data_IF_517849698225
#
_entry.id   IF_517849698225
#
_cell.length_a   1.000
_cell.length_b   1.000
_cell.length_c   1.000
_cell.angle_alpha   90.00
_cell.angle_beta   90.00
_cell.angle_gamma   90.00
#
_symmetry.space_group_name_H-M   'P 1'
#
loop_
_entity.id
_entity.type
_entity.pdbx_description
1 polymer ?
#
# COMPACT_ATOMS: atom_id res chain seq x y z
N UNK A 1 -14.33 -7.62 0.91
CA UNK A 1 -13.47 -6.93 0.16
C UNK A 1 -13.72 -6.47 -1.23
N UNK A 2 -13.65 -4.95 -1.35
CA UNK A 2 -14.39 -4.62 -3.06
C UNK A 2 -13.50 -3.78 -3.99
N UNK A 3 -13.47 -4.12 -5.13
CA UNK A 3 -12.27 -3.91 -5.93
C UNK A 3 -13.47 -3.31 -6.18
N UNK A 4 -12.82 -1.86 -7.03
CA UNK A 4 -13.60 -0.82 -7.45
C UNK A 4 -12.40 -0.33 -9.27
N UNK A 5 -13.32 -0.38 -10.13
CA UNK A 5 -12.51 0.30 -11.16
C UNK A 5 -12.70 2.06 -11.40
N UNK A 6 -11.83 2.81 -11.43
CA UNK A 6 -11.47 3.82 -11.12
C UNK A 6 -10.79 4.75 -12.93
N UNK A 7 -11.53 5.54 -12.94
CA UNK A 7 -10.77 6.65 -14.71
C UNK A 7 -10.42 7.82 -14.55
N UNK A 8 -8.64 7.46 -14.93
CA UNK A 8 -8.24 8.97 -14.70
C UNK A 8 -8.48 9.46 -15.86
N UNK A 9 -8.04 10.90 -15.53
CA UNK A 9 -7.74 12.49 -16.71
C UNK A 9 -7.53 11.97 -18.15
N UNK A 10 -7.04 11.15 -18.44
CA UNK A 10 -6.47 10.07 -19.68
C UNK A 10 -7.58 9.10 -19.55
N UNK A 11 -8.25 8.83 -19.37
CA UNK A 11 -9.08 7.76 -19.68
C UNK A 11 -8.62 6.72 -19.42
N UNK A 12 -6.92 6.56 -18.65
CA UNK A 12 -6.77 4.97 -18.35
C UNK A 12 -7.66 4.17 -17.29
N UNK A 13 -8.11 3.31 -17.38
CA UNK A 13 -8.96 2.50 -16.12
C UNK A 13 -8.10 1.80 -15.06
N UNK A 14 -7.85 1.87 -13.61
CA UNK A 14 -7.38 1.59 -12.50
C UNK A 14 -8.22 0.59 -11.25
N UNK A 15 -7.18 -0.55 -11.03
CA UNK A 15 -8.07 -1.55 -9.82
C UNK A 15 -7.51 -1.04 -9.16
N UNK A 16 -8.71 -0.22 -8.64
CA UNK A 16 -8.56 0.22 -6.78
C UNK A 16 -8.79 -1.23 -5.93
N UNK A 17 -8.07 -1.26 -4.57
CA UNK A 17 -8.84 -2.34 -3.68
C UNK A 17 -9.20 -1.22 -2.38
N UNK A 18 -10.42 -1.18 -2.07
CA UNK A 18 -11.31 -0.45 -0.78
C UNK A 18 -10.76 -1.40 0.34
N UNK A 19 -9.91 -1.16 1.16
CA UNK A 19 -9.72 -1.90 2.19
C UNK A 19 -10.65 -1.95 3.04
N UNK A 20 -11.11 -2.94 3.73
CA UNK A 20 -12.10 -3.23 4.78
C UNK A 20 -11.77 -3.15 6.12
N UNK A 21 -10.26 -3.54 6.43
CA UNK A 21 -9.26 -3.46 7.84
C UNK A 21 -8.96 -2.56 7.67
N UNK A 22 -8.91 -1.43 9.12
CA UNK A 22 -8.05 -0.14 8.96
C UNK A 22 -6.73 -0.10 8.82
N UNK A 23 -6.35 -0.95 9.13
CA UNK A 23 -4.77 -1.10 9.25
C UNK A 23 -3.75 -2.17 7.87
N UNK A 24 -5.15 -2.60 6.99
CA UNK A 24 -4.69 -3.40 5.91
C UNK A 24 -4.19 -2.48 4.61
N UNK A 25 -4.35 -1.19 4.81
CA UNK A 25 -3.83 -0.05 3.67
C UNK A 25 -2.71 -0.85 2.70
N UNK A 26 -1.30 -1.38 3.69
CA UNK A 26 -0.37 -1.78 3.01
C UNK A 26 -0.51 -2.65 2.09
N UNK A 27 -1.35 -4.17 2.59
CA UNK A 27 -2.03 -5.02 2.07
C UNK A 27 -2.41 -4.22 0.48
N UNK A 28 -3.85 -4.02 0.49
CA UNK A 28 -4.20 -3.12 -0.34
C UNK A 28 -3.34 -2.26 -1.45
N UNK A 29 -2.44 -1.51 -1.05
CA UNK A 29 -1.28 -0.97 -1.68
C UNK A 29 -0.55 -1.88 -2.70
N UNK A 30 0.62 -2.72 -1.80
CA UNK A 30 1.10 -3.99 -2.66
C UNK A 30 0.09 -4.45 -3.49
N UNK A 31 -1.52 -4.75 -3.46
CA UNK A 31 -2.07 -5.88 -4.33
C UNK A 31 -1.83 -4.89 -5.68
N UNK A 32 -2.57 -3.22 -5.38
CA UNK A 32 -2.72 -2.21 -6.69
C UNK A 32 -0.80 -1.81 -7.13
N UNK A 33 -0.19 -2.18 -6.62
CA UNK A 33 1.21 -1.70 -7.41
C UNK A 33 1.60 -2.76 -8.04
N UNK A 34 1.64 -4.24 -7.35
CA UNK A 34 2.01 -5.52 -8.16
C UNK A 34 1.52 -5.61 -9.25
N UNK A 35 -0.17 -5.40 -9.15
CA UNK A 35 -0.91 -5.58 -10.42
C UNK A 35 -0.37 -4.74 -11.74
N UNK A 36 -0.69 -3.07 -11.13
CA UNK A 36 0.23 -2.72 -12.30
C UNK A 36 1.43 -2.82 -12.42
N UNK A 37 2.72 -3.23 -11.87
CA UNK A 37 3.85 -2.97 -12.32
C UNK A 37 4.18 -4.64 -12.97
N UNK A 38 3.10 -5.71 -13.01
CA UNK A 38 3.17 -7.13 -13.80
C UNK A 38 2.45 -6.87 -14.99
N UNK A 39 1.15 -5.83 -15.04
CA UNK A 39 0.29 -5.46 -15.94
C UNK A 39 -0.89 -6.65 -15.77
N UNK A 40 -1.57 -6.90 -14.90
CA UNK A 40 -1.65 -8.07 -14.24
C UNK A 40 -3.29 -8.07 -13.74
N UNK A 41 -4.68 -8.62 -14.03
CA UNK A 41 -5.59 -8.57 -13.42
C UNK A 41 -5.68 -9.51 -12.45
N UNK A 42 -5.47 -9.73 -11.03
CA UNK A 42 -5.62 -11.16 -10.14
C UNK A 42 -6.59 -10.75 -9.50
N UNK A 43 -7.44 -11.94 -9.33
CA UNK A 43 -8.57 -11.39 -8.10
C UNK A 43 -7.91 -12.54 -7.14
N UNK A 44 -7.50 -11.54 -6.02
CA UNK A 44 -7.10 -12.23 -4.48
C UNK A 44 -7.72 -11.63 -3.34
N UNK A 45 -7.59 -12.57 -2.31
CA UNK A 45 -8.35 -12.06 -1.02
C UNK A 45 -7.49 -11.55 -0.65
N UNK A 46 -7.97 -10.24 0.25
CA UNK A 46 -7.25 -9.84 1.70
C UNK A 46 -7.05 -10.86 2.65
N UNK A 47 -7.59 -11.40 3.18
CA UNK A 47 -6.85 -12.48 3.86
C UNK A 47 -5.67 -13.07 3.76
N UNK A 48 -6.17 -13.70 2.45
CA UNK A 48 -4.51 -14.66 1.76
C UNK A 48 -3.55 -13.70 1.51
N UNK A 49 -3.69 -12.52 1.13
CA UNK A 49 -2.51 -11.95 0.50
C UNK A 49 -1.88 -11.07 2.45
N UNK A 50 -2.61 -11.22 2.45
CA UNK A 50 -2.40 -10.48 4.62
C UNK A 50 -2.02 -11.59 5.45
N UNK A 51 -2.10 -12.49 4.88
CA UNK A 51 -1.77 -14.30 5.77
C UNK A 51 -0.33 -14.27 5.27
N UNK A 52 -0.21 -14.17 3.57
CA UNK A 52 0.99 -14.61 3.08
C UNK A 52 2.00 -13.58 3.98
N UNK A 53 1.33 -12.18 3.60
CA UNK A 53 2.58 -11.05 4.24
C UNK A 53 2.68 -11.08 5.11
N UNK A 54 1.95 -11.50 6.77
CA UNK A 54 2.44 -11.53 7.52
C UNK A 54 3.63 -13.12 8.12
N UNK A 55 3.10 -13.97 7.52
CA UNK A 55 4.19 -15.64 7.48
C UNK A 55 5.53 -15.09 7.02
N UNK A 56 5.43 -14.95 5.56
CA UNK A 56 6.57 -14.61 4.99
C UNK A 56 7.27 -13.53 5.65
N UNK A 57 6.91 -12.50 5.68
CA UNK A 57 7.96 -10.78 6.36
C UNK A 57 7.73 -11.18 7.54
N UNK A 58 7.06 -11.23 8.37
CA UNK A 58 6.65 -10.70 9.81
C UNK A 58 7.48 -11.73 10.75
N UNK A 59 7.26 -12.72 10.02
CA UNK A 59 7.45 -14.17 10.91
C UNK A 59 8.59 -14.74 10.51
N UNK A 60 8.95 -14.43 9.37
CA UNK A 60 10.29 -14.75 8.41
C UNK A 60 9.81 -16.79 8.13
N UNK A 61 8.60 -16.92 7.91
CA UNK A 61 8.59 -18.31 7.70
C UNK A 61 8.61 -18.57 6.20
N UNK A 62 9.27 -19.96 5.83
CA UNK A 62 9.69 -20.61 4.49
C UNK A 62 8.08 -20.75 4.39
N UNK A 63 8.05 -20.57 3.04
CA UNK A 63 6.68 -20.59 2.17
C UNK A 63 6.33 -21.80 1.86
N UNK A 64 7.20 -22.85 2.03
CA UNK A 64 6.12 -24.06 2.29
C UNK A 64 5.83 -24.87 3.41
N UNK A 65 5.90 -24.16 4.19
CA UNK A 65 5.77 -24.01 5.95
C UNK A 65 4.67 -23.39 6.33
N UNK A 66 3.88 -22.52 5.49
CA UNK A 66 3.05 -21.19 5.32
C UNK A 66 1.39 -22.25 5.93
N UNK A 67 1.14 -22.36 7.06
CA UNK A 67 -0.01 -22.95 7.21
C UNK A 67 -1.44 -22.37 6.63
N UNK A 68 -2.10 -23.41 6.02
CA UNK A 68 -3.08 -22.28 5.07
C UNK A 68 -3.88 -21.03 5.95
N UNK A 69 -4.94 -19.95 5.04
CA UNK A 69 -5.31 -19.13 6.20
C UNK A 69 -5.90 -19.78 6.77
N UNK A 70 -6.81 -19.08 7.93
CA UNK A 70 -7.59 -19.03 7.94
C UNK A 70 -9.13 -18.39 7.72
N UNK A 71 -10.29 -18.86 8.56
CA UNK A 71 -11.26 -18.35 7.27
C UNK A 71 -11.20 -16.72 7.55
N UNK A 72 -11.60 -15.83 6.49
CA UNK A 72 -11.69 -14.30 7.03
C UNK A 72 -12.56 -14.22 8.01
N UNK A 73 -12.25 -13.01 8.73
CA UNK A 73 -13.08 -12.28 10.18
C UNK A 73 -12.61 -10.91 10.03
N UNK A 74 -13.47 -9.72 10.04
CA UNK A 74 -13.55 -8.73 10.82
C UNK A 74 -12.70 -8.65 12.15
N UNK A 75 -11.86 -7.70 12.60
CA UNK A 75 -11.40 -7.31 13.28
C UNK A 75 -11.70 -6.05 14.67
N UNK A 76 -12.21 -6.54 15.87
CA UNK A 76 -12.13 -5.01 16.74
C UNK A 76 -10.97 -4.66 17.13
N UNK A 77 -10.60 -3.63 16.62
CA UNK A 77 -9.43 -3.02 16.98
C UNK A 77 -8.84 -2.62 18.47
N UNK A 78 -10.30 -2.45 19.10
CA UNK A 78 -10.19 -2.38 20.76
C UNK A 78 -9.82 -3.73 21.04
N UNK A 79 -10.27 -4.94 21.03
CA UNK A 79 -10.19 -6.03 21.27
C UNK A 79 -8.15 -6.56 21.30
N UNK A 80 -7.27 -5.87 20.25
CA UNK A 80 -6.21 -6.44 20.06
C UNK A 80 -5.01 -5.67 20.58
N UNK A 81 -4.24 -6.16 20.69
CA UNK A 81 -2.66 -5.14 20.94
C UNK A 81 -2.05 -4.47 20.44
N UNK A 82 -1.32 -3.08 20.25
CA UNK A 82 -0.95 -2.21 19.47
C UNK A 82 0.87 -3.28 19.16
N UNK A 83 0.66 -3.99 18.56
CA UNK A 83 1.89 -4.99 18.20
C UNK A 83 1.80 -5.79 16.96
N UNK A 84 2.65 -6.79 16.73
CA UNK A 84 2.63 -7.41 15.53
C UNK A 84 2.86 -8.85 16.03
N UNK A 85 2.94 -9.49 17.06
CA UNK A 85 3.27 -10.56 18.02
C UNK A 85 2.18 -11.39 17.66
N UNK A 86 1.10 -11.05 16.88
CA UNK A 86 0.13 -11.98 15.75
C UNK A 86 -0.56 -11.23 14.88
N UNK A 87 -0.46 -12.13 14.25
CA UNK A 87 -1.65 -12.03 12.63
C UNK A 87 -2.65 -10.89 13.32
N UNK A 88 -3.53 -10.84 14.28
CA UNK A 88 -4.71 -10.01 14.75
C UNK A 88 -4.56 -8.73 15.32
N UNK A 89 -3.30 -8.90 15.91
CA UNK A 89 -2.38 -7.45 16.31
C UNK A 89 -2.34 -6.72 15.43
N UNK A 90 -1.68 -7.45 14.62
CA UNK A 90 -0.81 -6.71 12.75
C UNK A 90 -1.95 -5.99 12.31
N UNK A 91 -3.25 -6.51 11.90
CA UNK A 91 -4.11 -5.96 11.10
C UNK A 91 -5.07 -5.60 11.62
N UNK A 92 -5.12 -5.96 12.69
CA UNK A 92 -6.59 -5.01 13.50
C UNK A 92 -6.31 -3.81 13.77
N UNK A 93 -4.57 -3.40 14.54
CA UNK A 93 -4.63 -2.38 15.55
C UNK A 93 -3.12 -1.86 14.85
N UNK A 94 -1.81 -2.48 14.25
CA UNK A 94 -0.88 -1.81 14.46
C UNK A 94 -0.41 -1.64 13.33
N UNK A 95 -0.46 -2.36 11.93
CA UNK A 95 -0.18 -1.96 10.79
C UNK A 95 1.05 -2.67 10.12
N UNK A 96 1.69 -1.78 9.01
CA UNK A 96 2.87 -2.48 8.71
C UNK A 96 3.45 -1.30 8.33
N UNK A 97 4.92 -1.91 8.07
CA UNK A 97 6.36 -0.85 7.69
C UNK A 97 6.58 -0.71 6.42
N UNK A 98 6.78 0.32 5.62
CA UNK A 98 7.68 0.01 4.39
C UNK A 98 8.77 -0.63 4.00
N UNK A 99 9.65 -1.22 5.42
CA UNK A 99 10.60 -2.63 4.34
C UNK A 99 9.47 -3.40 5.01
N UNK A 100 8.80 -4.44 5.88
CA UNK A 100 7.54 -5.15 5.23
C UNK A 100 7.31 -4.91 4.06
N UNK A 101 6.79 -3.91 3.55
CA UNK A 101 6.13 -3.74 2.19
C UNK A 101 7.39 -3.84 1.00
N UNK A 102 8.33 -3.73 1.02
CA UNK A 102 9.71 -3.94 -0.10
C UNK A 102 9.62 -5.04 0.10
N UNK A 103 10.19 -5.88 1.22
CA UNK A 103 10.12 -7.27 1.50
C UNK A 103 9.18 -8.35 0.71
N UNK A 104 7.36 -7.53 1.12
CA UNK A 104 6.29 -8.47 0.36
C UNK A 104 6.78 -8.38 -1.15
N UNK A 105 7.07 -6.82 -1.82
CA UNK A 105 7.10 -6.84 -2.77
C UNK A 105 8.33 -7.38 -3.92
N UNK A 106 9.17 -8.00 -3.10
CA UNK A 106 10.62 -8.30 -3.57
C UNK A 106 10.32 -10.29 -3.83
N UNK A 107 9.61 -10.16 -2.53
CA UNK A 107 9.20 -12.12 -2.31
C UNK A 107 7.84 -12.24 -3.10
N UNK A 108 7.50 -11.46 -3.94
CA UNK A 108 6.54 -11.41 -5.00
C UNK A 108 7.34 -11.47 -6.18
N UNK A 109 8.81 -10.96 -6.27
CA UNK A 109 9.22 -11.53 -7.92
C UNK A 109 9.67 -10.31 -7.68
N UNK A 110 8.82 -8.82 -7.86
CA UNK A 110 9.48 -7.10 -8.60
C UNK A 110 10.69 -6.88 -8.05
N UNK A 111 10.80 -6.00 -8.65
CA UNK A 111 12.09 -5.10 -8.43
C UNK A 111 11.38 -3.78 -7.86
N UNK A 112 12.41 -3.37 -6.45
CA UNK A 112 12.33 -2.51 -6.15
C UNK A 112 13.57 -1.39 -6.44
N UNK A 113 13.45 -0.57 -7.30
CA UNK A 113 14.50 0.57 -7.98
C UNK A 113 14.92 1.35 -7.24
N UNK A 114 14.39 2.49 -6.56
CA UNK A 114 14.42 3.21 -5.39
C UNK A 114 13.66 3.18 -3.92
N UNK A 115 14.18 3.46 -2.73
CA UNK A 115 13.66 4.06 -1.58
C UNK A 115 14.02 5.53 -1.15
N UNK A 116 12.95 6.15 -0.68
CA UNK A 116 13.20 7.74 0.09
C UNK A 116 14.21 6.75 1.67
N UNK A 117 14.68 7.62 2.70
CA UNK A 117 14.50 7.68 3.64
C UNK A 117 13.36 8.11 4.43
N UNK A 118 12.72 7.88 5.96
CA UNK A 118 11.75 8.46 6.21
C UNK A 118 11.78 9.86 6.23
N UNK A 119 11.47 10.42 6.20
CA UNK A 119 11.55 11.63 6.19
C UNK A 119 10.13 12.63 5.76
N UNK A 120 9.27 13.71 6.67
CA UNK A 120 7.94 14.06 7.01
C UNK A 120 8.47 15.19 5.42
N UNK A 121 7.90 15.32 4.64
CA UNK A 121 8.06 16.22 3.56
C UNK A 121 8.29 15.87 2.31
N UNK A 122 8.75 14.60 1.99
CA UNK A 122 8.93 13.77 0.69
C UNK A 122 8.10 13.74 -0.40
N UNK A 123 9.14 13.71 -1.54
CA UNK A 123 8.13 14.11 -2.87
C UNK A 123 7.88 12.88 -3.27
N UNK A 124 7.48 12.93 -4.63
CA UNK A 124 7.30 12.09 -5.55
C UNK A 124 8.51 12.60 -6.45
N UNK A 125 9.03 11.87 -7.23
CA UNK A 125 10.05 12.02 -8.81
C UNK A 125 8.67 11.33 -9.67
N UNK A 126 8.17 12.21 -10.67
CA UNK A 126 7.26 12.16 -11.61
C UNK A 126 7.94 10.99 -12.62
N UNK A 127 9.74 11.48 -12.57
CA UNK A 127 10.57 10.67 -13.43
C UNK A 127 11.08 9.08 -14.12
N UNK A 128 10.47 8.70 -12.27
CA UNK A 128 10.57 7.59 -11.96
C UNK A 128 8.80 6.71 -12.08
N UNK A 129 8.15 7.29 -12.37
CA UNK A 129 6.38 7.16 -12.54
C UNK A 129 6.19 6.51 -13.94
N UNK A 130 5.57 5.25 -14.26
CA UNK A 130 4.82 4.71 -15.72
C UNK A 130 4.09 4.03 -15.26
N UNK A 131 3.27 3.41 -16.68
CA UNK A 131 1.81 2.37 -16.77
C UNK A 131 2.88 0.79 -15.93
N UNK A 132 3.73 0.84 -16.02
CA UNK A 132 4.40 0.06 -15.21
C UNK A 132 5.12 -0.07 -14.38
N UNK A 133 5.52 1.11 -13.98
CA UNK A 133 6.69 1.75 -12.20
C UNK A 133 5.50 2.29 -11.55
N UNK A 134 5.07 1.88 -10.77
CA UNK A 134 4.21 2.44 -9.68
C UNK A 134 4.86 2.84 -8.49
N UNK A 135 4.79 4.04 -7.42
CA UNK A 135 5.39 3.44 -6.25
C UNK A 135 4.06 3.58 -5.14
N UNK A 136 4.56 2.94 -4.21
CA UNK A 136 3.82 2.59 -2.87
C UNK A 136 4.34 4.22 -2.28
N UNK A 137 3.77 4.57 -1.03
CA UNK A 137 3.78 5.73 -0.76
C UNK A 137 3.43 6.06 0.57
N UNK A 138 4.10 5.65 1.67
CA UNK A 138 3.98 6.10 3.17
C UNK A 138 3.85 7.08 3.52
N UNK A 139 2.47 7.90 4.18
CA UNK A 139 1.78 8.54 4.74
C UNK A 139 1.75 8.98 6.19
N UNK A 140 1.86 9.75 6.65
CA UNK A 140 1.70 10.36 8.23
C UNK A 140 0.40 11.22 8.61
N UNK A 141 -0.15 11.68 9.25
CA UNK A 141 -0.96 12.41 9.98
C UNK A 141 -0.24 12.54 11.19
N UNK A 142 -0.25 14.11 11.86
CA UNK A 142 0.39 15.12 12.33
C UNK A 142 -0.53 15.81 13.47
N UNK A 143 -0.66 15.83 14.58
CA UNK A 143 -0.64 16.77 15.83
C UNK A 143 0.56 17.12 16.07
N UNK A 144 0.55 18.78 15.27
CA UNK A 144 1.26 19.55 15.45
C UNK A 144 2.87 18.54 15.10
N UNK A 145 3.64 18.59 16.20
CA UNK A 145 5.29 17.53 15.50
C UNK A 145 4.81 15.92 16.09
N UNK A 146 4.26 15.44 16.73
CA UNK A 146 3.61 14.20 16.94
C UNK A 146 2.66 13.47 15.97
N UNK A 147 3.52 12.47 15.36
CA UNK A 147 2.81 11.40 14.13
C UNK A 147 1.89 10.75 15.16
N UNK A 148 0.02 10.78 14.73
CA UNK A 148 -1.04 10.26 15.50
C UNK A 148 -1.71 9.27 14.64
N UNK A 149 -0.57 8.64 13.24
CA UNK A 149 -1.05 7.68 12.47
C UNK A 149 -0.28 7.69 11.06
N UNK A 150 -0.70 6.18 10.22
CA UNK A 150 -0.22 6.70 8.94
C UNK A 150 -1.39 5.71 7.76
N UNK A 151 -0.58 5.94 7.02
CA UNK A 151 -1.41 5.15 5.66
C UNK A 151 -0.50 5.00 4.61
N UNK A 152 -0.90 3.88 3.69
CA UNK A 152 -0.52 3.47 2.40
C UNK A 152 -1.61 3.97 0.99
N UNK A 153 -0.47 4.70 0.23
CA UNK A 153 -1.69 4.83 -1.02
C UNK A 153 -0.19 4.58 -2.01
N UNK A 154 -1.45 4.52 -3.15
CA UNK A 154 0.16 4.05 -4.32
C UNK A 154 -0.34 5.12 -5.53
N UNK A 155 1.41 5.79 -5.95
CA UNK A 155 1.65 6.48 -6.68
C UNK A 155 1.65 5.84 -8.09
N UNK A 156 0.61 6.02 -9.08
CA UNK A 156 0.11 4.94 -10.50
C UNK A 156 1.35 5.40 -11.11
N UNK A 157 0.78 6.51 -11.85
CA UNK A 157 1.22 7.11 -13.15
C UNK A 157 1.34 8.57 -13.56
N UNK A 158 1.86 9.22 -14.30
CA UNK A 158 1.85 10.61 -14.76
C UNK A 158 0.87 10.60 -15.84
N UNK A 159 -0.32 11.75 -15.81
CA UNK A 159 -1.06 12.36 -16.34
C UNK A 159 -0.76 12.94 -17.72
N UNK A 160 -1.14 12.74 -18.84
CA UNK A 160 -1.07 13.75 -20.05
C UNK A 160 -0.31 15.43 -19.50
N UNK A 161 -1.54 15.39 -18.48
CA UNK A 161 -1.29 17.05 -18.07
C UNK A 161 -0.49 17.00 -16.58
N UNK A 162 0.13 16.29 -16.47
CA UNK A 162 1.55 16.21 -15.53
C UNK A 162 1.03 15.86 -13.89
N UNK A 163 -0.36 15.60 -13.86
CA UNK A 163 -0.83 15.40 -12.37
C UNK A 163 -0.21 13.97 -12.22
N UNK A 164 -0.15 13.82 -10.52
CA UNK A 164 0.16 12.05 -10.24
C UNK A 164 -1.40 11.32 -10.60
N UNK A 165 -1.52 10.42 -10.55
CA UNK A 165 -2.47 9.36 -10.21
C UNK A 165 -1.80 8.73 -8.96
N UNK A 166 -3.35 8.93 -7.85
CA UNK A 166 -3.12 8.49 -6.51
C UNK A 166 -4.23 7.21 -6.22
N UNK A 167 -3.67 6.37 -6.27
CA UNK A 167 -4.93 5.04 -5.35
C UNK A 167 -5.17 4.96 -4.27
N UNK A 168 -6.05 5.22 -3.60
CA UNK A 168 -6.04 5.38 -2.14
C UNK A 168 -7.05 4.04 -1.94
N UNK A 169 -6.61 3.51 -1.18
CA UNK A 169 -7.30 2.02 -0.50
C UNK A 169 -8.57 2.75 0.53
N UNK A 170 -8.88 3.77 0.73
CA UNK A 170 -9.73 3.79 1.87
C UNK A 170 -10.55 4.45 0.96
N UNK A 171 -11.57 3.43 0.74
CA UNK A 171 -12.83 3.52 0.10
C UNK A 171 -12.95 3.58 -1.49
N UNK A 172 -11.90 2.81 -1.69
CA UNK A 172 -11.10 2.44 -3.23
C UNK A 172 -11.34 4.24 -3.86
N UNK A 173 -10.37 5.25 -3.55
CA UNK A 173 -10.59 6.22 -4.20
C UNK A 173 -9.15 6.78 -5.07
N UNK A 174 -10.05 7.17 -6.34
CA UNK A 174 -8.74 7.93 -6.76
C UNK A 174 -8.79 9.15 -7.03
N UNK A 175 -7.24 10.32 -7.02
CA UNK A 175 -7.11 10.89 -6.97
C UNK A 175 -5.95 11.72 -7.84
N UNK A 176 -6.28 13.08 -8.55
CA UNK A 176 -5.22 13.48 -9.04
C UNK A 176 -4.46 14.40 -8.35
N UNK A 177 -2.99 14.88 -8.17
CA UNK A 177 -2.30 15.83 -7.51
C UNK A 177 -1.27 15.58 -7.90
N UNK A 178 -0.48 16.89 -7.31
CA UNK A 178 1.13 17.37 -7.97
C UNK A 178 1.98 16.28 -6.60
N UNK A 179 3.46 16.50 -6.61
CA UNK A 179 4.30 15.57 -6.09
C UNK A 179 4.51 15.36 -4.81
N UNK A 180 3.58 16.44 -4.09
CA UNK A 180 3.62 16.22 -2.47
C UNK A 180 3.68 17.57 -2.49
N UNK A 181 4.02 17.98 -0.89
CA UNK A 181 4.78 16.63 -0.44
C UNK A 181 3.22 16.25 0.67
N UNK A 182 2.24 16.77 0.34
CA UNK A 182 0.72 16.44 1.20
C UNK A 182 -0.06 16.14 0.34
N UNK A 183 -1.33 15.09 0.74
CA UNK A 183 -1.95 14.60 0.24
C UNK A 183 -3.30 14.54 0.71
N UNK A 184 -4.55 14.85 0.03
CA UNK A 184 -5.38 15.64 0.51
C UNK A 184 -5.30 16.51 1.64
N UNK A 185 -6.30 17.38 2.59
CA UNK A 185 -6.15 17.88 3.62
C UNK A 185 -4.77 17.96 4.70
N UNK A 186 -4.72 16.68 5.14
CA UNK A 186 -3.97 16.33 6.28
C UNK A 186 -2.79 15.34 6.18
N UNK A 187 -2.81 14.42 5.13
CA UNK A 187 -1.14 13.27 4.83
C UNK A 187 0.03 14.08 4.39
N UNK A 188 0.60 13.78 4.82
CA UNK A 188 2.31 14.14 4.68
C UNK A 188 3.04 13.15 4.55
N UNK A 189 4.17 12.89 2.78
CA UNK A 189 4.30 12.27 2.44
C UNK A 189 5.85 11.77 4.06
N UNK A 190 6.05 10.34 3.67
CA UNK A 190 7.19 10.16 4.94
C UNK A 190 8.18 9.10 4.30
N UNK A 191 7.76 8.23 3.21
CA UNK A 191 8.53 7.54 2.60
C UNK A 191 7.75 7.36 1.44
N UNK A 192 8.80 6.71 0.05
CA UNK A 192 8.28 6.52 -1.17
C UNK A 192 9.18 5.45 -1.82
N UNK A 193 8.58 4.29 -2.37
CA UNK A 193 9.16 2.85 -2.79
C UNK A 193 8.61 2.83 -4.69
N UNK A 194 9.54 2.95 -5.12
CA UNK A 194 9.40 2.70 -6.72
C UNK A 194 10.06 0.89 -7.20
N UNK A 195 8.69 0.91 -7.65
CA UNK A 195 8.81 -0.86 -8.42
C UNK A 195 8.56 -0.61 -9.75
N UNK A 196 9.08 -2.27 -10.51
CA UNK A 196 8.85 -2.56 -11.39
C UNK A 196 8.57 -3.96 -11.38
N UNK A 197 8.58 -4.82 -12.69
CA UNK A 197 8.62 -6.07 -12.93
C UNK A 197 10.18 -6.24 -12.68
#
# INVERSE_FOLDING_TARGET
MTVVLRTDSDNYVHQLWAQDQAATCAVASIWMARNQAKQSTATEDEWSLAWRLYNRVVLNCPSDLIPFPPAPRTFNASSFANDEKTFANKFSNFGTFMQQVIDALKLDGLKVNSSTAFSKGTQIDKSKLSDTTPAIVLLGWYNGAKRNGGHFIVASRVTSKGSIVYLDPWGGQLSEAGTGPQYQTTGVFEQVTYISR
#
